data_IF_477013323019
#
_entry.id   IF_477013323019
#
_cell.length_a   1.000
_cell.length_b   1.000
_cell.length_c   1.000
_cell.angle_alpha   90.00
_cell.angle_beta   90.00
_cell.angle_gamma   90.00
#
_symmetry.space_group_name_H-M   'P 1'
#
loop_
_entity.id
_entity.type
_entity.pdbx_description
1 polymer ?
#
# COMPACT_ATOMS: atom_id res chain seq x y z
N UNK A 1 -1.03 -16.90 -21.73
CA UNK A 1 -1.11 -15.93 -21.13
C UNK A 1 -1.49 -16.10 -19.50
N UNK A 2 -0.55 -15.61 -18.58
CA UNK A 2 -0.74 -15.33 -17.20
C UNK A 2 -1.89 -14.73 -17.29
N UNK A 3 -3.05 -15.54 -16.40
CA UNK A 3 -4.13 -14.95 -15.93
C UNK A 3 -4.05 -14.53 -14.30
N UNK A 4 -4.77 -13.94 -13.89
CA UNK A 4 -4.73 -13.31 -12.72
C UNK A 4 -5.40 -14.08 -11.71
N UNK A 5 -4.94 -14.56 -10.53
CA UNK A 5 -5.63 -16.01 -9.31
C UNK A 5 -6.67 -14.83 -8.17
N UNK A 6 -7.79 -14.77 -8.40
CA UNK A 6 -8.44 -13.77 -7.81
C UNK A 6 -9.16 -14.54 -7.05
N UNK A 7 -8.85 -14.79 -5.97
CA UNK A 7 -9.74 -15.65 -4.50
C UNK A 7 -10.84 -15.45 -5.19
N UNK A 8 -12.08 -15.67 -4.70
CA UNK A 8 -13.66 -15.86 -4.87
C UNK A 8 -13.92 -15.34 -3.57
N UNK A 9 -13.10 -15.50 -2.37
CA UNK A 9 -13.29 -14.85 -0.80
C UNK A 9 -12.85 -13.55 -1.11
N UNK A 10 -12.29 -13.01 -1.79
CA UNK A 10 -11.43 -11.57 -1.79
C UNK A 10 -12.53 -11.12 -2.12
N UNK A 11 -12.73 -9.33 -1.52
CA UNK A 11 -13.30 -8.18 -1.94
C UNK A 11 -12.69 -7.34 -3.07
N UNK A 12 -13.08 -6.72 -4.16
CA UNK A 12 -12.78 -6.20 -5.15
C UNK A 12 -13.66 -5.03 -5.27
N UNK A 13 -13.91 -3.71 -4.45
CA UNK A 13 -14.76 -2.92 -5.06
C UNK A 13 -15.02 -2.63 -6.50
N UNK A 14 -16.06 -2.07 -6.94
CA UNK A 14 -16.28 -1.94 -8.42
C UNK A 14 -15.36 -0.13 -8.48
N UNK A 15 -14.49 -0.45 -9.57
CA UNK A 15 -13.82 0.71 -9.99
C UNK A 15 -12.32 0.65 -9.67
N UNK A 16 -11.81 -0.35 -8.68
CA UNK A 16 -10.47 -0.58 -8.62
C UNK A 16 -9.42 -1.29 -9.98
N UNK A 17 -8.82 -1.01 -10.31
CA UNK A 17 -7.77 -1.11 -11.25
C UNK A 17 -6.91 -2.38 -11.07
N UNK A 18 -6.91 -3.12 -11.33
CA UNK A 18 -5.96 -4.52 -11.27
C UNK A 18 -5.26 -4.64 -12.89
N UNK A 19 -3.80 -4.63 -12.58
CA UNK A 19 -3.09 -5.23 -13.55
C UNK A 19 -3.43 -6.68 -13.89
N UNK A 20 -2.16 -6.90 -15.05
CA UNK A 20 -1.98 -7.91 -15.57
C UNK A 20 -1.11 -9.04 -14.46
N UNK A 21 -1.74 -11.09 -14.27
CA UNK A 21 -0.68 -11.51 -13.86
C UNK A 21 -1.19 -11.28 -12.10
N UNK A 22 -1.99 -10.78 -11.55
CA UNK A 22 -2.38 -10.42 -10.11
C UNK A 22 -3.00 -11.68 -9.20
N UNK A 23 -2.14 -11.99 -8.19
CA UNK A 23 -2.90 -12.76 -7.29
C UNK A 23 -3.16 -12.29 -6.08
N UNK A 24 -4.31 -12.44 -5.38
CA UNK A 24 -5.01 -11.89 -4.24
C UNK A 24 -5.69 -13.05 -3.79
N UNK A 25 -5.16 -13.42 -2.35
CA UNK A 25 -5.83 -14.17 -1.74
C UNK A 25 -6.86 -13.93 -0.62
N UNK A 26 -7.80 -15.07 -0.28
CA UNK A 26 -8.89 -15.07 0.47
C UNK A 26 -8.90 -14.04 1.43
N UNK A 27 -10.15 -13.01 1.84
CA UNK A 27 -10.12 -12.25 2.94
C UNK A 27 -9.15 -11.03 2.28
N UNK A 28 -8.36 -10.96 1.21
CA UNK A 28 -8.09 -9.47 0.96
C UNK A 28 -9.44 -8.93 0.58
N UNK A 29 -8.83 -7.28 0.92
CA UNK A 29 -10.20 -6.07 0.31
C UNK A 29 -9.49 -5.22 -0.37
N UNK A 30 -10.02 -4.85 -1.18
CA UNK A 30 -8.86 -4.01 -2.30
C UNK A 30 -10.75 -3.17 -2.54
N UNK A 31 -10.38 -1.31 -1.95
CA UNK A 31 -11.27 -0.22 -2.56
C UNK A 31 -11.31 -0.29 -3.89
N UNK A 32 -12.63 0.70 -4.27
CA UNK A 32 -12.44 1.36 -5.72
C UNK A 32 -11.53 2.04 -6.42
N UNK A 33 -11.04 2.51 -5.13
CA UNK A 33 -9.97 3.55 -5.82
C UNK A 33 -8.61 3.56 -5.79
N UNK A 34 -8.22 2.28 -5.81
CA UNK A 34 -6.70 1.30 -5.75
C UNK A 34 -6.74 0.77 -7.07
N UNK A 35 -5.35 1.06 -7.83
CA UNK A 35 -4.95 0.70 -8.84
C UNK A 35 -3.50 -0.31 -7.99
N UNK A 36 -4.11 -1.39 -9.61
CA UNK A 36 -2.60 -2.33 -8.75
C UNK A 36 -1.74 -2.75 -10.22
N UNK A 37 -0.34 -3.03 -10.10
CA UNK A 37 -0.30 -2.71 -11.15
C UNK A 37 0.39 -4.35 -11.80
N UNK A 38 1.03 -4.87 -12.92
CA UNK A 38 1.02 -6.23 -13.01
C UNK A 38 2.23 -7.33 -11.70
N UNK A 39 1.63 -8.08 -12.09
CA UNK A 39 2.15 -9.27 -11.16
C UNK A 39 2.26 -8.69 -9.38
N UNK A 40 1.45 -7.72 -9.33
CA UNK A 40 1.47 -7.59 -7.69
C UNK A 40 0.53 -9.17 -6.86
N UNK A 41 0.90 -8.98 -6.03
CA UNK A 41 0.73 -10.09 -4.94
C UNK A 41 -0.50 -9.53 -3.78
N UNK A 42 -1.17 -9.32 -3.60
CA UNK A 42 -2.33 -9.08 -2.17
C UNK A 42 -2.56 -10.34 -1.28
N UNK A 43 -2.03 -10.67 -0.22
CA UNK A 43 -2.09 -11.80 0.22
C UNK A 43 -3.52 -11.41 1.49
N UNK A 44 -3.54 -12.95 2.11
CA UNK A 44 -4.81 -12.79 3.09
C UNK A 44 -5.19 -11.84 4.09
N UNK A 45 -6.46 -11.15 3.84
CA UNK A 45 -6.87 -10.33 5.21
C UNK A 45 -5.38 -9.10 4.96
N UNK A 46 -5.11 -8.78 3.72
CA UNK A 46 -4.76 -7.15 3.63
C UNK A 46 -5.44 -6.45 3.45
N UNK A 47 -5.49 -5.11 3.61
CA UNK A 47 -6.39 -4.21 3.35
C UNK A 47 -6.05 -2.60 2.58
N UNK A 48 -6.18 -2.94 1.33
CA UNK A 48 -6.15 -1.51 0.93
C UNK A 48 -6.75 -0.45 -0.23
N UNK A 49 -6.58 0.84 0.86
CA UNK A 49 -7.93 1.58 0.59
C UNK A 49 -6.96 2.78 0.06
N UNK A 50 -7.64 4.30 -0.40
CA UNK A 50 -7.91 5.41 -0.36
C UNK A 50 -7.21 5.68 -1.97
N UNK A 51 -6.79 6.61 -2.66
CA UNK A 51 -6.28 6.68 -3.91
C UNK A 51 -4.61 6.35 -3.69
N UNK A 52 -4.85 4.63 -3.69
CA UNK A 52 -2.91 4.35 -3.89
C UNK A 52 -3.17 3.32 -5.10
N UNK A 53 -1.55 3.69 -5.07
CA UNK A 53 -1.15 2.72 -7.13
C UNK A 53 0.10 1.84 -5.86
N UNK A 54 -0.05 0.73 -6.33
CA UNK A 54 0.29 -0.49 -6.04
C UNK A 54 1.90 -0.71 -7.39
N UNK A 55 2.88 -0.49 -7.26
CA UNK A 55 3.96 -0.91 -8.51
C UNK A 55 4.10 -2.34 -8.94
N UNK A 56 4.17 -2.37 -10.42
CA UNK A 56 4.90 -4.02 -10.51
C UNK A 56 5.69 -4.90 -9.25
N UNK A 57 4.98 -6.69 -9.19
CA UNK A 57 5.54 -7.36 -8.60
C UNK A 57 5.79 -7.00 -7.12
N UNK A 58 5.15 -5.70 -6.47
CA UNK A 58 5.51 -5.61 -5.09
C UNK A 58 4.15 -7.02 -4.17
N UNK A 59 4.44 -6.97 -3.21
CA UNK A 59 3.79 -8.12 -2.64
C UNK A 59 2.84 -7.55 -1.40
N UNK A 60 2.07 -7.21 -1.30
CA UNK A 60 1.79 -6.86 0.35
C UNK A 60 0.91 -8.39 1.15
N UNK A 61 1.37 -8.14 1.83
CA UNK A 61 1.68 -9.69 3.13
C UNK A 61 0.66 -9.43 3.74
N UNK A 62 0.40 -10.60 4.58
CA UNK A 62 -1.00 -10.24 5.38
C UNK A 62 -1.01 -9.73 6.57
N UNK A 63 -2.36 -8.91 6.41
CA UNK A 63 -3.18 -7.94 7.45
C UNK A 63 -2.29 -6.99 7.48
N UNK A 64 -1.25 -6.40 6.59
CA UNK A 64 -0.81 -4.84 5.89
C UNK A 64 -2.17 -4.19 5.56
N UNK A 65 -1.90 -3.00 6.37
CA UNK A 65 -3.47 -1.97 6.03
C UNK A 65 -2.54 -0.41 5.08
N UNK A 66 -3.50 -0.79 3.78
CA UNK A 66 -2.63 0.52 2.96
C UNK A 66 -3.16 1.44 2.63
N UNK A 67 -2.70 2.52 2.63
CA UNK A 67 -3.88 3.79 2.31
C UNK A 67 -4.54 4.09 3.14
N UNK A 68 -4.88 3.61 3.80
CA UNK A 68 -5.95 4.60 5.45
C UNK A 68 -6.02 5.26 5.61
N UNK A 69 -6.75 6.36 6.20
CA UNK A 69 -6.80 7.82 6.41
C UNK A 69 -5.44 8.21 7.72
N UNK A 70 -5.31 8.93 7.51
CA UNK A 70 -3.93 9.42 7.94
C UNK A 70 -4.41 9.97 10.02
N UNK A 71 -3.59 9.72 10.36
CA UNK A 71 -3.45 9.49 11.98
C UNK A 71 -3.04 11.06 12.50
N UNK A 72 -3.77 12.31 11.68
CA UNK A 72 -3.56 13.53 12.01
C UNK A 72 -4.80 14.52 12.34
N UNK A 73 -4.85 14.60 13.06
CA UNK A 73 -6.22 15.90 13.80
C UNK A 73 -6.38 16.72 12.68
N UNK A 74 -5.21 17.13 11.58
CA UNK A 74 -5.84 18.17 10.69
C UNK A 74 -6.52 17.76 9.64
N UNK A 75 -6.55 16.39 9.31
CA UNK A 75 -6.85 16.02 8.26
C UNK A 75 -8.60 16.27 8.48
N UNK A 76 -8.97 16.68 7.05
CA UNK A 76 -10.49 17.40 6.75
C UNK A 76 -11.10 16.46 6.14
N UNK A 77 -10.45 15.56 4.95
CA UNK A 77 -11.51 15.28 4.36
C UNK A 77 -10.43 15.39 2.56
N UNK A 78 -9.44 16.00 2.73
CA UNK A 78 -8.83 16.13 1.87
C UNK A 78 -8.38 15.01 0.88
N UNK A 79 -8.64 15.19 -0.39
CA UNK A 79 -7.84 14.25 -1.44
C UNK A 79 -6.46 13.92 -1.53
N UNK A 80 -5.88 12.80 -1.09
CA UNK A 80 -4.76 12.27 -0.89
C UNK A 80 -3.85 11.07 -1.49
N UNK A 81 -3.07 10.62 -1.65
CA UNK A 81 -2.75 9.36 -2.71
C UNK A 81 -1.56 8.65 -1.84
N UNK A 82 -1.36 7.52 -1.66
CA UNK A 82 0.01 6.62 -1.89
C UNK A 82 0.39 6.07 -3.00
N UNK A 83 1.67 5.94 -3.00
CA UNK A 83 2.37 5.35 -4.39
C UNK A 83 3.05 4.41 -3.63
N UNK A 84 3.29 3.72 -3.78
CA UNK A 84 3.85 2.55 -3.90
C UNK A 84 4.64 2.33 -5.04
N UNK A 85 6.26 2.10 -5.08
CA UNK A 85 7.10 1.78 -6.38
C UNK A 85 6.90 0.01 -6.55
N UNK A 86 7.65 -0.52 -7.44
CA UNK A 86 8.03 -1.50 -8.04
C UNK A 86 8.65 -3.01 -7.16
N UNK A 87 8.40 -4.03 -6.98
CA UNK A 87 9.18 -5.03 -6.23
C UNK A 87 9.44 -4.70 -5.02
N UNK A 88 8.54 -3.98 -4.21
CA UNK A 88 8.47 -3.84 -2.75
C UNK A 88 8.04 -5.36 -2.42
N UNK A 89 8.12 -5.56 -0.52
CA UNK A 89 7.45 -6.18 0.41
C UNK A 89 6.93 -5.67 1.49
N UNK A 90 5.40 -5.27 1.63
CA UNK A 90 5.42 -4.93 2.45
C UNK A 90 4.67 -5.98 3.63
N UNK A 91 5.51 -6.01 4.41
CA UNK A 91 4.96 -7.28 5.53
C UNK A 91 3.90 -7.00 6.38
N UNK A 92 4.16 -8.05 7.46
CA UNK A 92 2.36 -8.25 7.78
C UNK A 92 2.57 -7.04 8.77
N UNK A 93 1.11 -6.67 9.07
CA UNK A 93 0.54 -5.60 10.16
C UNK A 93 1.80 -4.63 9.87
N UNK A 94 1.92 -4.09 8.61
CA UNK A 94 2.45 -3.08 8.37
C UNK A 94 1.68 -2.33 8.20
N UNK A 95 1.73 -0.53 8.50
CA UNK A 95 0.33 0.41 8.13
C UNK A 95 1.20 1.37 7.76
N UNK A 96 0.42 1.49 6.23
CA UNK A 96 0.76 3.05 5.76
C UNK A 96 -0.47 3.45 5.46
N UNK A 97 -0.21 4.73 5.88
CA UNK A 97 -1.63 6.05 6.13
C UNK A 97 -1.69 6.98 5.15
N UNK A 98 -2.47 7.39 4.17
CA UNK A 98 -2.55 8.04 3.24
C UNK A 98 -2.00 9.75 4.46
N UNK A 99 -1.75 10.48 2.91
CA UNK A 99 -1.26 11.92 3.84
C UNK A 99 -2.38 12.60 4.38
N UNK A 100 -2.13 13.68 4.52
CA UNK A 100 -3.30 15.07 5.13
C UNK A 100 -3.58 16.50 4.36
N UNK A 101 -2.94 16.27 3.71
CA UNK A 101 -3.22 18.00 2.77
C UNK A 101 -3.57 17.65 1.82
N UNK A 102 -4.12 18.21 0.48
CA UNK A 102 -4.83 18.37 -0.53
C UNK A 102 -3.54 18.18 -1.39
N UNK A 103 -3.94 17.09 -2.18
CA UNK A 103 -2.85 16.49 -3.48
C UNK A 103 -2.22 16.06 -3.01
N UNK A 104 -1.75 15.94 -1.62
CA UNK A 104 -0.28 15.31 -0.94
C UNK A 104 -0.31 14.00 -1.62
N UNK A 105 1.35 13.19 -1.38
CA UNK A 105 1.37 11.79 -1.75
C UNK A 105 2.17 11.66 -0.57
N UNK A 106 2.10 10.33 -0.14
CA UNK A 106 2.88 9.67 0.90
C UNK A 106 3.54 8.48 -0.42
N UNK A 107 4.90 8.45 -0.25
CA UNK A 107 5.59 7.40 -1.74
C UNK A 107 6.98 6.95 -1.09
N UNK A 108 6.95 5.24 -0.67
CA UNK A 108 7.84 4.53 -1.14
C UNK A 108 8.23 4.06 -2.37
N UNK A 109 9.82 4.16 -2.73
CA UNK A 109 10.76 3.96 -4.10
C UNK A 109 10.33 2.74 -4.06
N UNK A 110 11.08 2.12 -5.57
CA UNK A 110 10.86 0.60 -5.38
C UNK A 110 12.06 -0.05 -5.42
N UNK A 111 11.90 -1.81 -4.84
CA UNK A 111 12.82 -2.49 -4.15
C UNK A 111 13.16 -2.16 -2.78
N UNK A 112 11.90 -1.85 -2.26
CA UNK A 112 12.00 -1.91 -0.92
C UNK A 112 11.91 -2.93 0.14
N UNK A 113 12.38 -3.09 1.62
CA UNK A 113 11.56 -4.02 2.25
C UNK A 113 11.14 -3.24 3.45
N UNK A 114 9.55 -3.25 3.72
CA UNK A 114 9.33 -2.83 4.57
C UNK A 114 8.73 -4.30 5.86
N UNK A 115 9.49 -4.22 6.83
CA UNK A 115 9.43 -5.39 7.60
C UNK A 115 7.87 -4.94 8.43
N UNK A 116 7.95 -6.58 9.31
CA UNK A 116 6.30 -6.46 9.66
C UNK A 116 6.10 -5.46 11.12
N UNK A 117 5.21 -5.03 11.37
CA UNK A 117 4.62 -3.73 12.09
C UNK A 117 5.37 -2.37 11.99
N UNK A 118 6.13 -2.20 11.36
CA UNK A 118 6.11 -0.77 10.80
C UNK A 118 5.33 0.12 10.50
N UNK A 119 5.27 1.34 10.37
CA UNK A 119 4.58 2.68 10.32
C UNK A 119 4.87 3.17 9.55
N UNK A 120 3.93 3.81 8.00
CA UNK A 120 4.69 5.19 7.44
C UNK A 120 3.32 6.29 7.73
N UNK A 121 3.87 7.39 8.51
CA UNK A 121 2.68 8.27 8.57
C UNK A 121 2.46 9.05 7.05
N UNK A 122 1.52 9.95 7.80
CA UNK A 122 1.13 10.94 6.37
C UNK A 122 2.69 12.21 5.95
N UNK A 123 2.40 12.30 4.92
CA UNK A 123 3.83 13.20 4.12
C UNK A 123 4.86 12.48 4.21
N UNK A 124 5.28 10.95 4.43
CA UNK A 124 6.27 10.65 4.28
C UNK A 124 7.16 10.27 2.91
N UNK A 125 8.02 10.14 2.49
CA UNK A 125 8.94 9.91 1.58
C UNK A 125 9.98 9.21 1.38
N UNK A 126 10.10 7.82 0.69
CA UNK A 126 10.67 6.65 1.45
C UNK A 126 11.43 6.34 0.02
N UNK A 127 12.74 6.43 -0.26
CA UNK A 127 13.56 6.10 -1.39
C UNK A 127 13.57 4.82 -1.55
N UNK A 128 14.36 4.57 -3.16
CA UNK A 128 14.56 3.00 -3.44
C UNK A 128 15.11 2.28 -2.55
N UNK A 129 14.77 0.93 -2.62
CA UNK A 129 16.41 0.13 -1.92
C UNK A 129 15.98 0.49 -0.29
N UNK A 130 15.24 0.78 0.25
CA UNK A 130 15.09 1.27 1.56
C UNK A 130 14.60 -0.07 2.35
N UNK A 131 15.61 -0.44 3.62
CA UNK A 131 15.17 -1.29 4.46
C UNK A 131 14.44 -1.01 5.54
N UNK A 132 13.18 -1.45 6.35
CA UNK A 132 12.74 -0.87 7.17
C UNK A 132 12.66 -2.18 8.15
N UNK A 133 13.42 -2.13 9.13
CA UNK A 133 13.46 -3.30 10.59
C UNK A 133 12.21 -3.43 11.11
N UNK A 134 11.80 -4.52 11.63
CA UNK A 134 10.32 -4.84 12.44
C UNK A 134 10.49 -3.52 13.47
N UNK A 135 9.21 -3.15 13.35
CA UNK A 135 8.81 -2.03 14.51
C UNK A 135 9.61 -0.70 14.36
N UNK A 136 9.81 -0.61 13.27
CA UNK A 136 10.48 0.86 12.35
C UNK A 136 9.23 2.14 12.66
N UNK A 137 9.55 3.34 12.97
CA UNK A 137 7.83 3.91 12.80
C UNK A 137 8.69 5.25 12.65
N UNK A 138 7.58 5.60 11.45
CA UNK A 138 7.88 6.97 10.93
C UNK A 138 7.07 7.50 11.43
N UNK A 139 7.37 9.04 11.95
CA UNK A 139 6.31 10.23 11.93
C UNK A 139 5.89 10.55 10.76
N UNK A 140 4.98 11.57 11.02
CA UNK A 140 4.74 12.48 9.81
C UNK A 140 5.72 13.30 9.01
N UNK A 141 5.87 13.66 7.74
CA UNK A 141 6.93 14.27 6.76
C UNK A 141 8.09 13.85 7.04
N UNK A 142 8.08 12.56 7.20
CA UNK A 142 9.90 12.04 7.30
C UNK A 142 10.33 11.84 6.05
N UNK A 143 11.53 12.27 5.58
CA UNK A 143 12.13 11.50 4.15
C UNK A 143 13.14 10.90 4.40
N UNK A 144 13.36 9.13 3.99
CA UNK A 144 14.41 8.62 4.10
C UNK A 144 14.71 8.22 3.15
N UNK A 145 16.34 8.73 2.56
CA UNK A 145 17.01 8.49 1.06
C UNK A 145 17.78 6.95 1.37
#
# INVERSE_FOLDING_TARGET
MPQSNIHPGSIIEPGAKIGKNVTIEAYAVIKGTVSLGDNVVVKSHAYIDGNTTIGDGTIIWPSASVGTKAQDLKYRGEKTFVEIGKRCEIREFVTINSSCQENSVVRIGDDCLIMAYCHVAHNCEIGNRVIMANNSMLAGHVVVE
#
